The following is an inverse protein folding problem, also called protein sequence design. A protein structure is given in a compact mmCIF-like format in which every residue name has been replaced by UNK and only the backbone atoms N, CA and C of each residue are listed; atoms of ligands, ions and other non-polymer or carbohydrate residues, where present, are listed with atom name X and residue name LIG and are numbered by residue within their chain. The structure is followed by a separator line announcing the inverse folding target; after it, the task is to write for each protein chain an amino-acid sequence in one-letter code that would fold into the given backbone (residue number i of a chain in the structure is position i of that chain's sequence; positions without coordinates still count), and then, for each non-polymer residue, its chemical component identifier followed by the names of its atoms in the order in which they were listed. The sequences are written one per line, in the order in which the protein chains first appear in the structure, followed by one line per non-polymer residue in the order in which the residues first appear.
data_IF_205935512680
#
_entry.id   IF_205935512680
#
_cell.length_a   1.000
_cell.length_b   1.000
_cell.length_c   1.000
_cell.angle_alpha   90.00
_cell.angle_beta   90.00
_cell.angle_gamma   90.00
#
_symmetry.space_group_name_H-M   'P 1'
#
loop_
_entity.id
_entity.type
_entity.pdbx_description
1 polymer ?
#
# COMPACT_ATOMS: atom_id res chain seq x y z
N UNK A 1 10.86 60.28 -7.08
CA UNK A 1 12.34 60.26 -6.46
C UNK A 1 12.32 58.87 -5.67
N UNK A 2 12.98 57.38 -6.09
CA UNK A 2 14.53 57.63 -5.99
C UNK A 2 15.20 56.96 -4.42
N UNK A 3 15.78 55.83 -4.08
CA UNK A 3 16.91 55.45 -3.75
C UNK A 3 16.14 54.04 -2.78
N UNK A 4 16.14 52.80 -2.86
CA UNK A 4 17.19 51.91 -2.92
C UNK A 4 17.92 51.19 -1.65
N UNK A 5 17.25 49.61 -1.65
CA UNK A 5 18.45 49.19 -1.83
C UNK A 5 18.73 48.33 -0.42
N UNK A 6 19.76 47.37 -0.18
CA UNK A 6 20.56 46.57 0.81
C UNK A 6 19.88 45.60 1.60
N UNK A 7 19.52 44.82 2.19
CA UNK A 7 21.01 43.35 2.09
C UNK A 7 21.68 43.13 2.89
N UNK A 8 21.48 42.40 3.60
CA UNK A 8 21.48 41.80 5.09
C UNK A 8 21.78 39.97 5.20
N UNK A 9 22.32 39.19 4.81
CA UNK A 9 22.29 37.78 5.04
C UNK A 9 22.72 37.76 6.88
N UNK A 10 22.01 37.05 7.46
CA UNK A 10 22.79 36.54 8.39
C UNK A 10 22.28 34.87 8.82
N UNK A 11 23.33 34.29 8.06
CA UNK A 11 23.08 33.00 8.02
C UNK A 11 23.26 32.56 9.33
N UNK A 12 22.70 32.07 10.80
CA UNK A 12 23.25 31.35 12.14
C UNK A 12 22.41 30.65 12.40
N UNK A 13 22.83 29.63 12.23
CA UNK A 13 21.49 28.42 13.12
C UNK A 13 23.27 27.43 13.69
N UNK A 14 24.01 27.54 14.27
CA UNK A 14 24.40 25.92 15.10
C UNK A 14 23.87 25.48 15.46
N UNK A 15 23.96 24.02 15.25
CA UNK A 15 23.06 22.98 15.41
C UNK A 15 24.42 22.38 15.85
N UNK A 16 24.67 22.16 17.70
CA UNK A 16 25.57 21.21 18.30
C UNK A 16 24.79 19.72 17.90
N UNK A 17 25.68 18.94 17.30
CA UNK A 17 24.83 17.68 16.98
C UNK A 17 25.92 16.79 18.63
N UNK A 18 24.69 16.55 19.08
CA UNK A 18 25.00 15.26 20.13
C UNK A 18 25.23 14.44 19.93
N UNK A 19 26.54 13.29 20.11
CA UNK A 19 26.59 12.09 19.48
C UNK A 19 25.83 11.51 20.36
N UNK A 20 24.92 10.63 19.63
CA UNK A 20 24.41 9.25 20.05
C UNK A 20 25.77 8.29 20.36
N UNK A 21 25.34 8.07 21.42
CA UNK A 21 26.69 7.03 22.05
C UNK A 21 25.69 5.50 21.76
N UNK A 22 25.92 5.15 20.78
CA UNK A 22 25.27 3.63 20.69
C UNK A 22 25.58 2.49 21.53
N UNK A 23 24.16 2.59 22.48
CA UNK A 23 23.84 1.25 23.05
C UNK A 23 25.02 -0.09 22.90
N UNK A 24 25.73 -0.41 23.40
CA UNK A 24 26.54 -1.80 23.41
C UNK A 24 25.63 -2.72 24.06
N UNK A 25 24.86 -3.89 23.06
CA UNK A 25 24.47 -4.99 23.43
C UNK A 25 24.99 -5.80 23.64
N UNK A 26 26.17 -6.19 24.37
CA UNK A 26 26.63 -7.27 24.77
C UNK A 26 25.34 -8.21 25.75
N UNK A 27 24.86 -9.34 24.48
CA UNK A 27 24.57 -10.94 25.04
C UNK A 27 25.16 -11.54 23.67
N UNK A 28 25.91 -12.50 24.65
CA UNK A 28 26.08 -13.95 24.06
C UNK A 28 25.08 -14.42 23.16
N UNK A 29 24.99 -15.05 22.16
CA UNK A 29 24.03 -15.67 21.63
C UNK A 29 24.20 -16.28 20.53
N UNK A 30 25.06 -17.19 20.47
CA UNK A 30 25.28 -18.24 19.27
C UNK A 30 25.19 -17.88 17.84
N UNK A 31 25.73 -17.98 17.41
CA UNK A 31 26.42 -18.03 15.71
C UNK A 31 25.76 -19.50 15.19
N UNK A 32 24.26 -19.37 14.85
CA UNK A 32 23.73 -20.46 14.16
C UNK A 32 23.95 -19.61 12.88
N UNK A 33 24.55 -20.05 11.57
CA UNK A 33 24.30 -19.51 10.29
C UNK A 33 23.36 -19.98 9.56
N UNK A 34 21.69 -19.22 9.89
CA UNK A 34 20.89 -18.81 8.53
C UNK A 34 21.24 -18.93 7.63
N UNK A 35 21.86 -19.60 6.77
CA UNK A 35 21.66 -20.16 5.51
C UNK A 35 20.15 -18.59 5.00
N UNK A 36 20.68 -17.84 4.51
CA UNK A 36 19.58 -17.13 4.37
C UNK A 36 19.60 -17.52 2.53
N UNK A 37 18.71 -18.66 2.33
CA UNK A 37 18.23 -19.25 1.25
C UNK A 37 17.49 -18.10 0.44
N UNK A 38 17.65 -16.99 -0.28
CA UNK A 38 17.04 -16.39 -1.11
C UNK A 38 16.81 -17.30 -2.05
N UNK A 39 16.14 -18.46 -1.85
CA UNK A 39 15.03 -19.30 -2.90
C UNK A 39 13.90 -18.77 -2.94
N UNK A 40 13.32 -18.21 -3.81
CA UNK A 40 12.55 -18.05 -4.72
C UNK A 40 11.57 -17.39 -3.65
N UNK A 41 11.19 -16.51 -3.18
CA UNK A 41 9.87 -15.67 -3.44
C UNK A 41 9.47 -15.83 -4.28
N UNK A 42 8.11 -16.51 -4.03
CA UNK A 42 6.93 -17.29 -5.13
C UNK A 42 6.16 -16.29 -3.80
N UNK A 43 5.88 -15.11 -4.67
CA UNK A 43 4.96 -14.04 -3.31
C UNK A 43 3.78 -14.75 -3.49
N UNK A 44 3.36 -15.09 -2.03
CA UNK A 44 2.04 -16.25 -1.98
C UNK A 44 1.13 -14.86 -1.57
N UNK A 45 0.33 -14.55 -2.63
CA UNK A 45 -0.72 -13.46 -2.45
C UNK A 45 -1.41 -13.55 -0.81
N UNK A 46 -1.17 -12.17 0.20
CA UNK A 46 -1.62 -12.25 1.07
C UNK A 46 -2.95 -11.45 1.26
N UNK A 47 -3.53 -12.11 2.63
CA UNK A 47 -4.71 -11.80 2.78
C UNK A 47 -5.35 -9.92 2.69
N UNK A 48 -4.07 -9.44 3.37
CA UNK A 48 -4.14 -7.98 3.33
C UNK A 48 -4.39 -7.52 1.77
N UNK A 49 -3.76 -8.24 1.01
CA UNK A 49 -3.48 -7.52 -0.52
C UNK A 49 -5.06 -8.14 -1.23
N UNK A 50 -5.27 -9.10 -0.62
CA UNK A 50 -7.01 -9.54 -1.23
C UNK A 50 -7.68 -8.63 -0.55
N UNK A 51 -7.52 -8.15 0.82
CA UNK A 51 -8.79 -7.29 1.10
C UNK A 51 -8.57 -5.76 0.62
N UNK A 52 -7.23 -5.20 0.05
CA UNK A 52 -7.58 -4.44 -0.20
C UNK A 52 -8.15 -4.43 -1.92
N UNK A 53 -7.44 -4.78 -2.22
CA UNK A 53 -8.29 -5.46 -3.57
C UNK A 53 -9.63 -5.31 -3.44
N UNK A 54 -10.13 -6.10 -2.57
CA UNK A 54 -11.90 -6.67 -2.35
C UNK A 54 -12.29 -4.99 -2.26
N UNK A 55 -11.78 -4.29 -1.29
CA UNK A 55 -12.65 -2.70 -1.10
C UNK A 55 -12.22 -1.76 -1.93
N UNK A 56 -11.47 -2.05 -3.48
CA UNK A 56 -11.58 -1.46 -4.79
C UNK A 56 -13.02 -1.22 -5.48
N UNK A 57 -13.42 -2.81 -5.02
CA UNK A 57 -14.64 -2.68 -5.45
C UNK A 57 -16.05 -2.26 -5.07
N UNK A 58 -15.93 -2.13 -3.27
CA UNK A 58 -16.85 -1.20 -2.71
C UNK A 58 -16.66 0.33 -2.70
N UNK A 59 -15.55 0.70 -3.34
CA UNK A 59 -15.16 2.18 -3.58
C UNK A 59 -15.78 3.22 -4.48
N UNK A 60 -14.82 1.93 -5.92
CA UNK A 60 -14.67 2.51 -7.18
C UNK A 60 -16.01 2.67 -7.62
N UNK A 61 -16.64 2.05 -7.87
CA UNK A 61 -18.32 2.28 -9.13
C UNK A 61 -18.81 3.63 -8.48
N UNK A 62 -18.24 4.16 -7.23
CA UNK A 62 -18.98 5.80 -6.80
C UNK A 62 -17.79 6.57 -7.18
N UNK A 63 -16.76 6.47 -7.72
CA UNK A 63 -15.56 7.20 -7.59
C UNK A 63 -15.49 7.81 -9.43
N UNK A 64 -15.64 7.24 -10.30
CA UNK A 64 -15.83 7.00 -11.45
C UNK A 64 -17.19 6.13 -12.37
N UNK A 65 -17.17 7.35 -13.48
CA UNK A 65 -18.26 7.32 -14.85
C UNK A 65 -17.78 5.71 -15.38
N UNK A 66 -16.86 5.33 -15.42
CA UNK A 66 -16.78 4.04 -16.11
C UNK A 66 -16.89 2.63 -15.65
N UNK A 67 -17.60 2.39 -15.18
CA UNK A 67 -17.90 1.00 -14.50
C UNK A 67 -17.31 -0.40 -15.52
N UNK A 68 -17.78 -0.15 -16.44
CA UNK A 68 -17.65 -1.02 -17.56
C UNK A 68 -16.15 -1.45 -17.70
N UNK A 69 -15.39 -0.37 -17.71
CA UNK A 69 -13.76 -0.78 -18.10
C UNK A 69 -12.56 -0.98 -16.51
N UNK A 70 -13.14 -0.30 -15.56
CA UNK A 70 -13.37 -1.13 -14.25
C UNK A 70 -13.22 -1.92 -13.63
N UNK A 71 -14.50 -2.82 -14.14
CA UNK A 71 -14.62 -4.21 -14.35
C UNK A 71 -14.04 -5.21 -14.95
N UNK A 72 -13.01 -4.70 -15.85
CA UNK A 72 -12.65 -5.84 -16.37
C UNK A 72 -11.14 -5.28 -16.79
N UNK A 73 -10.45 -4.48 -15.75
CA UNK A 73 -9.61 -4.15 -14.96
C UNK A 73 -9.41 -4.74 -13.93
N UNK A 74 -10.34 -4.64 -12.99
CA UNK A 74 -10.79 -5.36 -11.45
C UNK A 74 -10.33 -6.77 -11.81
N UNK A 75 -11.12 -7.37 -12.80
CA UNK A 75 -10.94 -9.01 -13.47
C UNK A 75 -9.80 -9.09 -13.45
N UNK A 76 -8.97 -8.71 -14.46
CA UNK A 76 -7.22 -8.67 -14.65
C UNK A 76 -6.67 -8.89 -13.45
N UNK A 77 -6.64 -7.81 -12.47
CA UNK A 77 -5.75 -7.62 -11.19
C UNK A 77 -6.29 -8.09 -10.24
N UNK A 78 -7.56 -8.59 -10.20
CA UNK A 78 -7.67 -9.96 -9.35
C UNK A 78 -7.43 -11.52 -10.10
N UNK A 79 -7.24 -11.82 -11.48
CA UNK A 79 -6.67 -12.88 -11.64
C UNK A 79 -5.31 -12.71 -11.51
N UNK A 80 -4.50 -11.59 -11.35
CA UNK A 80 -3.07 -11.71 -10.88
C UNK A 80 -2.64 -11.81 -9.81
N UNK A 81 -3.60 -11.57 -8.73
CA UNK A 81 -3.27 -11.60 -6.97
C UNK A 81 -4.09 -13.21 -7.18
N UNK A 82 -4.97 -13.96 -7.89
CA UNK A 82 -5.47 -15.45 -7.89
C UNK A 82 -4.98 -16.11 -8.58
N UNK A 83 -3.84 -16.15 -9.49
CA UNK A 83 -3.74 -16.76 -10.94
C UNK A 83 -3.91 -18.44 -10.87
N UNK A 84 -3.77 -19.00 -10.15
CA UNK A 84 -4.79 -20.54 -10.45
C UNK A 84 -5.94 -20.16 -10.37
N UNK A 85 -7.04 -19.47 -10.05
CA UNK A 85 -8.33 -19.52 -9.92
C UNK A 85 -9.11 -19.18 -11.18
N UNK A 86 -9.72 -19.96 -11.79
CA UNK A 86 -10.38 -19.50 -13.13
C UNK A 86 -11.80 -18.77 -13.19
N UNK A 87 -12.12 -18.71 -11.71
CA UNK A 87 -13.01 -17.35 -11.34
C UNK A 87 -12.74 -16.89 -10.06
N UNK A 88 -11.40 -16.78 -10.25
CA UNK A 88 -10.91 -15.17 -9.52
C UNK A 88 -11.76 -13.82 -8.41
N UNK A 89 -12.25 -13.30 -9.35
CA UNK A 89 -13.38 -12.66 -8.64
C UNK A 89 -14.72 -13.54 -7.87
N UNK A 90 -14.85 -14.59 -8.05
CA UNK A 90 -16.29 -14.76 -7.30
C UNK A 90 -15.32 -15.49 -5.72
N UNK A 91 -13.98 -16.16 -6.39
CA UNK A 91 -12.95 -16.65 -5.47
C UNK A 91 -12.95 -15.55 -3.99
N UNK A 92 -12.67 -14.37 -4.74
CA UNK A 92 -12.50 -12.99 -3.83
C UNK A 92 -13.86 -12.94 -2.78
N UNK A 93 -14.90 -12.56 -3.66
CA UNK A 93 -16.15 -12.11 -3.06
C UNK A 93 -16.56 -13.38 -1.91
N UNK A 94 -15.82 -14.73 -2.18
CA UNK A 94 -16.56 -15.44 -1.26
C UNK A 94 -15.64 -15.49 -0.18
N UNK A 95 -14.65 -15.32 -0.50
CA UNK A 95 -13.48 -15.03 0.65
C UNK A 95 -13.79 -13.58 1.42
N UNK A 96 -14.52 -12.53 0.76
CA UNK A 96 -14.99 -11.53 1.43
C UNK A 96 -16.18 -11.78 2.74
N UNK A 97 -16.49 -12.86 2.66
CA UNK A 97 -18.04 -13.20 3.70
C UNK A 97 -17.65 -14.60 4.64
N UNK A 98 -15.72 -14.43 4.43
CA UNK A 98 -15.35 -15.75 5.75
C UNK A 98 -14.48 -14.77 6.99
N UNK A 99 -15.23 -15.70 7.97
CA UNK A 99 -15.08 -14.53 9.61
C UNK A 99 -14.02 -14.20 9.69
N UNK A 100 -13.00 -15.25 9.04
CA UNK A 100 -11.27 -15.22 9.46
C UNK A 100 -10.68 -14.22 8.83
N UNK A 101 -11.31 -13.84 7.31
CA UNK A 101 -11.27 -12.42 6.86
C UNK A 101 -11.37 -11.12 7.06
N UNK A 102 -12.50 -10.85 7.98
CA UNK A 102 -13.27 -9.86 8.34
C UNK A 102 -12.14 -8.64 8.68
N UNK A 103 -10.79 -9.24 9.62
CA UNK A 103 -10.67 -8.26 10.18
C UNK A 103 -9.07 -7.75 9.44
N UNK A 104 -8.94 -8.76 7.93
CA UNK A 104 -8.48 -7.60 7.06
C UNK A 104 -9.30 -6.58 6.41
N UNK A 105 -10.39 -7.01 5.99
CA UNK A 105 -11.03 -6.18 5.48
C UNK A 105 -11.63 -4.69 6.55
N UNK A 106 -11.70 -4.99 7.32
CA UNK A 106 -11.69 -3.86 8.37
C UNK A 106 -10.64 -2.72 8.16
N UNK A 107 -9.50 -3.41 8.22
CA UNK A 107 -8.50 -2.61 8.31
C UNK A 107 -8.29 -1.86 6.59
N UNK A 108 -8.42 -2.65 5.50
CA UNK A 108 -9.03 -2.12 4.53
C UNK A 108 -9.67 -1.03 4.39
N UNK A 109 -10.48 -1.15 4.74
CA UNK A 109 -11.73 -0.14 4.60
C UNK A 109 -11.51 1.05 5.39
N UNK A 110 -10.55 0.73 6.59
CA UNK A 110 -10.25 2.07 7.23
C UNK A 110 -8.81 2.77 6.51
N UNK A 111 -8.22 2.21 5.70
CA UNK A 111 -7.21 2.53 4.95
C UNK A 111 -7.85 3.45 3.87
N UNK A 112 -8.99 2.73 3.34
CA UNK A 112 -9.77 3.58 1.92
C UNK A 112 -9.95 4.65 2.58
N UNK A 113 -10.74 4.79 3.80
CA UNK A 113 -11.55 5.83 4.21
C UNK A 113 -10.57 7.38 4.82
N UNK A 114 -8.93 6.46 5.42
CA UNK A 114 -8.18 7.40 5.50
C UNK A 114 -7.81 8.54 4.57
N UNK A 115 -7.93 7.90 3.35
CA UNK A 115 -7.68 8.32 2.09
C UNK A 115 -8.57 9.86 1.73
N UNK A 116 -8.23 11.12 0.54
CA UNK A 116 -8.66 11.66 0.37
C UNK A 116 -9.79 10.57 -1.05
N UNK A 117 -10.65 11.14 -1.49
CA UNK A 117 -11.59 11.29 -2.49
C UNK A 117 -10.87 11.13 -3.79
N UNK A 118 -9.87 12.22 -4.00
CA UNK A 118 -8.83 12.43 -5.40
C UNK A 118 -7.69 11.17 -5.20
N UNK A 119 -7.48 10.88 -3.70
CA UNK A 119 -6.68 9.73 -3.79
C UNK A 119 -7.23 8.57 -4.34
N UNK A 120 -8.13 7.79 -3.43
CA UNK A 120 -8.84 6.64 -3.82
C UNK A 120 -9.55 7.27 -5.23
N UNK A 121 -10.07 8.16 -6.26
CA UNK A 121 -10.30 8.09 -7.48
C UNK A 121 -9.13 7.41 -8.28
N UNK A 122 -7.79 8.79 -8.22
CA UNK A 122 -6.72 7.82 -8.60
C UNK A 122 -6.12 6.28 -9.14
N UNK A 123 -6.58 6.05 -8.14
CA UNK A 123 -6.12 4.22 -7.31
C UNK A 123 -7.59 3.56 -8.47
N UNK A 124 -8.83 3.96 -8.36
CA UNK A 124 -9.96 4.07 -9.18
C UNK A 124 -9.61 3.63 -10.47
N UNK A 125 -8.82 4.91 -11.20
CA UNK A 125 -8.63 5.18 -12.35
C UNK A 125 -7.48 4.07 -12.78
N UNK A 126 -6.50 3.67 -11.67
CA UNK A 126 -5.31 2.89 -12.16
C UNK A 126 -5.54 1.86 -12.28
N UNK A 127 -6.77 1.05 -11.64
CA UNK A 127 -7.44 -0.21 -11.63
C UNK A 127 -8.48 -0.36 -13.11
N UNK A 128 -8.84 1.01 -13.39
CA UNK A 128 -9.85 0.74 -14.53
C UNK A 128 -9.09 0.73 -15.54
N UNK A 129 -7.67 0.67 -15.78
CA UNK A 129 -6.51 1.12 -16.72
C UNK A 129 -6.00 -0.04 -17.00
N UNK A 130 -5.66 -0.58 -15.91
CA UNK A 130 -4.71 -2.02 -15.69
C UNK A 130 -5.06 -2.85 -17.08
N UNK A 131 -4.18 -3.35 -17.15
CA UNK A 131 -3.96 -4.47 -18.27
C UNK A 131 -3.40 -6.02 -18.20
#
# INVERSE_FOLDING_TARGET
MKKNVFKTLSLSLLIASSAFASTTFAANAKQESENIDVTSTVQSTTQEELAAIYVLSEICPKLIDEDKKFSQGYERLVKEYLPKESKAVDVLNTRAKAKDFQKFLVEARKDASAATQAQNRQICEDVQNYK
#
